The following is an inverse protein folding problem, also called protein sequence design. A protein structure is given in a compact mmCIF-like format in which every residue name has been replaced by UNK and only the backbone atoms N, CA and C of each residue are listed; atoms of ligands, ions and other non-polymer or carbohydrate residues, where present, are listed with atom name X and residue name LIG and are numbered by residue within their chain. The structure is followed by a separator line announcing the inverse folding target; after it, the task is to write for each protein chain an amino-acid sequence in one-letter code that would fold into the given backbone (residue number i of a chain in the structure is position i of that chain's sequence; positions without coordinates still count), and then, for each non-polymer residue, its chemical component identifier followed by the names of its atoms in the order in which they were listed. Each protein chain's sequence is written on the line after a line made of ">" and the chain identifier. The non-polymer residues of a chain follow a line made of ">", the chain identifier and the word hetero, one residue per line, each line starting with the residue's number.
data_IF_645397550600
#
_entry.id   IF_645397550600
#
_cell.length_a   1.000
_cell.length_b   1.000
_cell.length_c   1.000
_cell.angle_alpha   90.00
_cell.angle_beta   90.00
_cell.angle_gamma   90.00
#
_symmetry.space_group_name_H-M   'P 1'
#
loop_
_entity.id
_entity.type
_entity.pdbx_description
1 polymer ?
#
# COMPACT_ATOMS: atom_id res chain seq x y z
N UNK A 1 13.21 8.16 -28.53
CA UNK A 1 13.31 9.26 -27.45
C UNK A 1 14.04 8.58 -26.34
N UNK A 2 15.04 9.67 -25.91
CA UNK A 2 15.70 9.09 -25.21
C UNK A 2 14.97 9.34 -23.58
N UNK A 3 14.71 8.48 -22.77
CA UNK A 3 13.47 8.37 -21.94
C UNK A 3 14.73 9.30 -20.17
N UNK A 4 14.08 9.57 -19.59
CA UNK A 4 14.73 10.64 -18.40
C UNK A 4 13.96 9.22 -17.32
N UNK A 5 14.85 9.32 -15.91
CA UNK A 5 14.70 8.51 -15.09
C UNK A 5 14.49 9.27 -13.80
N UNK A 6 13.15 9.32 -12.97
CA UNK A 6 13.20 9.84 -11.96
C UNK A 6 13.13 8.94 -10.99
N UNK A 7 13.69 9.75 -9.85
CA UNK A 7 13.85 8.78 -8.47
C UNK A 7 13.78 9.68 -7.30
N UNK A 8 12.03 9.04 -6.49
CA UNK A 8 11.90 9.64 -5.56
C UNK A 8 11.82 8.81 -3.63
N UNK A 9 12.40 8.62 -3.47
CA UNK A 9 12.62 8.21 -2.04
C UNK A 9 12.08 8.69 -0.58
N UNK A 10 10.84 7.96 -0.40
CA UNK A 10 10.18 8.38 0.73
C UNK A 10 10.49 7.42 2.63
N UNK A 11 9.42 7.79 3.28
CA UNK A 11 9.30 6.99 4.29
C UNK A 11 8.40 6.47 4.21
N UNK A 12 8.29 4.91 4.02
CA UNK A 12 7.05 3.56 4.30
C UNK A 12 6.30 3.62 3.07
N UNK A 13 5.98 2.63 3.18
CA UNK A 13 5.61 2.23 1.97
C UNK A 13 3.98 3.11 1.18
N UNK A 14 3.16 2.96 2.47
CA UNK A 14 1.87 3.90 2.21
C UNK A 14 2.50 4.91 1.50
N UNK A 15 2.95 6.06 1.94
CA UNK A 15 3.34 7.18 1.49
C UNK A 15 3.98 6.98 -0.11
N UNK A 16 4.67 6.07 -0.41
CA UNK A 16 5.50 5.91 -1.10
C UNK A 16 4.19 5.29 -2.59
N UNK A 17 2.91 4.86 -2.29
CA UNK A 17 2.05 4.61 -2.96
C UNK A 17 1.10 5.97 -3.57
N UNK A 18 1.09 6.78 -2.63
CA UNK A 18 0.40 7.85 -2.31
C UNK A 18 0.88 8.96 -3.28
N UNK A 19 2.61 8.84 -3.07
CA UNK A 19 3.28 9.73 -3.90
C UNK A 19 3.49 9.71 -5.68
N UNK A 20 3.40 8.05 -5.59
CA UNK A 20 3.16 7.48 -7.00
C UNK A 20 2.16 7.72 -7.83
N UNK A 21 0.71 7.54 -6.88
CA UNK A 21 -0.45 8.47 -7.71
C UNK A 21 -0.68 9.36 -7.99
N UNK A 22 -0.03 10.45 -7.40
CA UNK A 22 0.31 12.22 -7.17
C UNK A 22 0.89 12.18 -8.23
N UNK A 23 2.33 11.52 -8.55
CA UNK A 23 3.03 11.71 -9.53
C UNK A 23 2.73 11.55 -11.02
N UNK A 24 1.77 10.27 -10.84
CA UNK A 24 1.23 9.50 -12.13
C UNK A 24 0.30 10.73 -12.75
N UNK A 25 -0.42 11.12 -11.85
CA UNK A 25 -1.50 12.53 -12.25
C UNK A 25 -1.04 13.41 -12.50
N UNK A 26 -0.02 14.23 -11.82
CA UNK A 26 1.05 15.32 -12.29
C UNK A 26 1.38 15.36 -13.57
N UNK A 27 1.95 14.29 -14.37
CA UNK A 27 2.54 14.43 -15.76
C UNK A 27 2.24 13.14 -16.91
N UNK A 28 2.81 13.23 -17.65
CA UNK A 28 2.85 12.00 -18.49
C UNK A 28 4.10 11.47 -18.30
N UNK A 29 3.95 10.26 -16.94
CA UNK A 29 5.39 9.05 -17.11
C UNK A 29 4.83 7.71 -17.01
N UNK A 30 5.41 7.34 -16.85
CA UNK A 30 5.41 5.58 -16.35
C UNK A 30 6.11 5.24 -15.33
N UNK A 31 5.37 4.62 -14.42
CA UNK A 31 5.82 4.10 -12.84
C UNK A 31 6.67 2.58 -13.43
N UNK A 32 7.62 2.82 -13.09
CA UNK A 32 8.59 1.49 -13.52
C UNK A 32 8.90 0.56 -12.33
N UNK A 33 8.62 1.05 -11.07
CA UNK A 33 7.97 0.19 -9.61
C UNK A 33 8.72 1.01 -8.61
N UNK A 34 8.01 0.40 -7.39
CA UNK A 34 8.89 0.34 -6.07
C UNK A 34 9.59 -0.31 -5.34
N UNK A 35 10.91 0.45 -4.78
CA UNK A 35 11.80 -0.45 -4.35
C UNK A 35 11.99 -0.33 -2.75
N UNK A 36 11.80 -1.34 -1.77
CA UNK A 36 11.99 -1.30 -0.80
C UNK A 36 14.00 -1.03 -0.88
N UNK A 37 14.15 -0.08 -0.41
CA UNK A 37 15.58 0.73 0.16
C UNK A 37 15.95 -0.51 1.72
N UNK A 38 17.12 -0.46 1.96
CA UNK A 38 17.55 -0.84 3.22
C UNK A 38 17.75 0.00 4.04
N UNK A 39 17.08 -0.36 5.20
CA UNK A 39 16.90 0.59 6.67
C UNK A 39 15.74 1.18 6.88
N UNK A 40 15.61 2.27 7.68
CA UNK A 40 14.20 2.81 8.16
C UNK A 40 12.74 2.28 7.84
N UNK A 41 12.90 1.36 6.44
CA UNK A 41 11.81 1.14 6.49
C UNK A 41 11.23 2.15 4.66
N UNK A 42 12.28 2.55 4.13
CA UNK A 42 12.14 3.93 3.17
C UNK A 42 11.71 2.71 1.84
N UNK A 43 11.49 3.48 0.89
CA UNK A 43 10.89 3.14 -0.22
C UNK A 43 11.43 3.91 -1.64
N UNK A 44 11.98 3.70 -2.34
CA UNK A 44 12.41 4.48 -3.59
C UNK A 44 11.21 4.33 -4.70
N UNK A 45 10.69 5.34 -5.11
CA UNK A 45 9.40 5.49 -6.45
C UNK A 45 10.56 5.51 -7.75
N UNK A 46 10.28 4.62 -8.46
CA UNK A 46 11.19 4.94 -9.81
C UNK A 46 10.13 5.29 -11.13
N UNK A 47 10.21 6.27 -11.89
CA UNK A 47 9.62 6.67 -13.12
C UNK A 47 10.33 7.50 -14.14
N UNK A 48 10.07 7.12 -15.31
CA UNK A 48 10.26 6.92 -16.92
C UNK A 48 9.53 7.87 -17.25
N UNK A 49 10.15 9.06 -18.32
CA UNK A 49 9.14 9.66 -19.06
C UNK A 49 10.27 10.54 -20.11
N UNK A 50 9.61 11.49 -20.53
CA UNK A 50 10.29 12.74 -20.89
C UNK A 50 10.98 13.69 -19.62
N UNK A 51 12.06 14.34 -20.08
CA UNK A 51 12.51 15.27 -18.99
C UNK A 51 11.83 16.36 -18.44
N UNK A 52 10.85 16.61 -19.22
CA UNK A 52 9.62 17.55 -18.58
C UNK A 52 8.78 16.98 -17.71
N UNK A 53 8.86 15.92 -18.20
CA UNK A 53 7.04 15.36 -17.41
C UNK A 53 7.64 14.75 -16.19
N UNK A 54 9.22 14.01 -16.42
CA UNK A 54 9.90 13.64 -15.29
C UNK A 54 10.13 14.44 -13.94
N UNK A 55 10.49 15.62 -14.37
CA UNK A 55 10.50 16.46 -13.59
C UNK A 55 9.61 17.52 -12.70
N UNK A 56 8.19 17.51 -13.58
CA UNK A 56 6.90 17.99 -13.08
C UNK A 56 6.72 17.24 -11.79
N UNK A 57 6.37 15.69 -12.39
CA UNK A 57 6.47 14.31 -11.51
C UNK A 57 7.13 14.42 -10.07
N UNK A 58 8.12 14.51 -10.12
CA UNK A 58 9.38 14.79 -9.31
C UNK A 58 8.88 15.84 -8.26
N UNK A 59 9.03 17.28 -8.58
CA UNK A 59 8.44 18.16 -8.18
C UNK A 59 7.44 18.66 -7.78
N UNK A 60 6.59 17.55 -8.03
CA UNK A 60 4.96 17.36 -7.50
C UNK A 60 5.15 16.12 -6.30
N UNK A 61 5.89 15.30 -6.23
CA UNK A 61 6.03 13.98 -5.31
C UNK A 61 6.98 14.56 -4.51
N UNK A 62 7.75 15.72 -4.41
CA UNK A 62 8.74 15.76 -3.57
C UNK A 62 7.50 16.82 -2.75
N UNK A 63 7.07 17.76 -2.69
CA UNK A 63 6.14 18.69 -2.22
C UNK A 63 5.02 17.98 -1.50
N UNK A 64 4.65 16.93 -2.28
CA UNK A 64 3.65 16.18 -1.23
C UNK A 64 4.18 15.38 -0.16
N UNK A 65 5.56 14.69 -0.58
CA UNK A 65 6.20 14.25 0.59
C UNK A 65 6.84 14.70 1.90
N UNK A 66 7.14 16.30 1.28
CA UNK A 66 7.62 17.32 2.24
C UNK A 66 6.66 17.23 2.90
N UNK A 67 5.00 17.65 2.98
CA UNK A 67 4.28 18.26 3.68
C UNK A 67 3.39 16.97 4.69
N UNK A 68 4.42 15.76 4.62
CA UNK A 68 3.91 14.39 5.46
C UNK A 68 5.35 13.84 6.10
N UNK A 69 6.15 15.27 6.13
CA UNK A 69 7.71 14.59 7.29
C UNK A 69 8.33 13.68 6.51
N UNK A 70 7.96 13.12 5.35
CA UNK A 70 8.27 12.02 4.76
C UNK A 70 9.44 11.31 4.15
N UNK A 71 9.92 13.02 3.10
CA UNK A 71 10.95 13.06 2.20
C UNK A 71 12.08 12.43 2.28
N UNK A 72 12.54 11.83 1.76
CA UNK A 72 13.92 11.17 2.54
C UNK A 72 15.14 11.81 1.48
N UNK A 73 14.70 11.87 -0.31
CA UNK A 73 16.12 11.96 -1.33
C UNK A 73 15.22 11.77 -2.60
N UNK A 74 15.70 12.24 -3.61
CA UNK A 74 15.13 12.55 -4.90
C UNK A 74 16.46 12.84 -5.90
N UNK A 75 16.13 12.17 -6.84
CA UNK A 75 17.23 12.59 -8.29
C UNK A 75 16.27 12.77 -9.49
N UNK A 76 16.53 13.30 -10.46
CA UNK A 76 16.47 13.50 -11.94
C UNK A 76 17.34 13.15 -12.91
N UNK A 77 17.51 12.15 -13.44
CA UNK A 77 18.75 11.61 -14.20
C UNK A 77 18.32 11.57 -16.11
N UNK A 78 18.95 12.86 -16.77
CA UNK A 78 18.04 13.37 -17.81
C UNK A 78 18.33 12.40 -18.98
N UNK A 79 19.62 11.75 -18.73
CA UNK A 79 19.87 10.63 -19.70
C UNK A 79 20.64 9.50 -19.05
N UNK A 80 19.53 8.40 -18.51
CA UNK A 80 20.00 6.90 -18.06
C UNK A 80 20.86 6.70 -18.83
N UNK A 81 22.45 6.02 -18.16
CA UNK A 81 23.11 5.14 -18.84
C UNK A 81 22.77 3.96 -19.61
N UNK A 82 23.27 3.26 -20.55
CA UNK A 82 22.65 2.14 -21.17
C UNK A 82 22.67 1.07 -19.99
N UNK A 83 21.60 0.04 -19.76
CA UNK A 83 21.40 -0.63 -18.86
C UNK A 83 20.85 -0.62 -17.49
N UNK A 84 20.80 0.90 -17.40
CA UNK A 84 19.95 1.30 -16.28
C UNK A 84 18.67 0.71 -16.08
N UNK A 85 17.92 1.15 -16.90
CA UNK A 85 16.33 0.04 -17.09
C UNK A 85 15.95 -0.70 -17.43
N UNK A 86 17.19 -1.65 -17.91
CA UNK A 86 16.87 -2.95 -18.25
C UNK A 86 16.74 -3.73 -16.93
N UNK A 87 17.28 -3.40 -15.92
CA UNK A 87 16.23 -4.18 -14.57
C UNK A 87 15.57 -3.60 -13.94
N UNK A 88 14.80 -2.74 -14.22
CA UNK A 88 13.39 -2.67 -14.10
C UNK A 88 12.45 -3.84 -14.62
N UNK A 89 12.03 -4.31 -13.52
CA UNK A 89 11.22 -5.83 -14.61
C UNK A 89 9.76 -4.45 -14.66
N UNK A 90 9.70 -4.30 -15.88
CA UNK A 90 8.30 -3.89 -16.54
C UNK A 90 7.52 -4.86 -16.65
N UNK A 91 6.10 -4.51 -15.57
CA UNK A 91 5.42 -5.89 -15.49
C UNK A 91 4.51 -5.07 -16.61
N UNK A 92 4.44 -6.75 -17.34
CA UNK A 92 4.18 -6.61 -18.64
C UNK A 92 2.69 -6.01 -17.71
N UNK A 93 1.78 -5.80 -18.56
CA UNK A 93 0.03 -5.69 -18.20
C UNK A 93 -0.01 -7.06 -18.56
N UNK A 94 -0.58 -8.03 -16.98
CA UNK A 94 -0.86 -9.28 -17.17
C UNK A 94 -1.84 -8.90 -18.69
N UNK A 95 -2.34 -10.11 -19.49
CA UNK A 95 -3.53 -9.79 -20.00
C UNK A 95 -4.85 -9.80 -19.12
N UNK A 96 -5.42 -8.59 -19.84
CA UNK A 96 -6.62 -8.42 -19.67
C UNK A 96 -7.66 -9.72 -19.45
N UNK A 97 -8.02 -9.93 -17.93
CA UNK A 97 -8.91 -11.65 -17.78
C UNK A 97 -9.90 -10.97 -18.59
N UNK A 98 -10.05 -12.26 -19.48
CA UNK A 98 -11.07 -12.39 -20.60
C UNK A 98 -12.13 -12.06 -19.62
N UNK A 99 -13.41 -11.36 -20.03
CA UNK A 99 -14.62 -10.81 -19.57
C UNK A 99 -15.20 -11.98 -18.99
N UNK A 100 -15.43 -12.69 -18.18
CA UNK A 100 -15.93 -13.57 -17.16
C UNK A 100 -17.65 -13.74 -17.73
N UNK A 101 -18.15 -14.38 -18.00
CA UNK A 101 -19.53 -15.19 -19.19
C UNK A 101 -20.63 -14.30 -17.66
N UNK A 102 -21.23 -13.21 -17.69
CA UNK A 102 -22.31 -12.32 -17.02
C UNK A 102 -22.90 -13.67 -16.50
N UNK A 103 -23.15 -14.25 -15.34
CA UNK A 103 -23.52 -15.11 -14.56
C UNK A 103 -25.04 -13.89 -14.72
N UNK A 104 -26.10 -14.57 -14.70
CA UNK A 104 -27.74 -13.95 -15.00
C UNK A 104 -27.98 -13.48 -13.45
N UNK A 105 -27.92 -12.37 -13.03
CA UNK A 105 -28.59 -12.25 -11.86
C UNK A 105 -29.83 -12.28 -11.88
N UNK A 106 -29.98 -13.29 -11.16
CA UNK A 106 -31.47 -13.79 -11.01
C UNK A 106 -31.68 -12.97 -9.91
N UNK A 107 -32.69 -12.22 -9.86
CA UNK A 107 -33.01 -11.51 -9.18
C UNK A 107 -33.69 -12.10 -7.62
N UNK A 108 -32.48 -12.60 -6.96
CA UNK A 108 -33.33 -13.01 -5.85
C UNK A 108 -33.65 -11.82 -4.81
N UNK A 109 -34.85 -11.65 -4.76
CA UNK A 109 -35.74 -11.06 -4.32
C UNK A 109 -35.70 -11.97 -2.65
N UNK A 110 -34.59 -11.38 -1.71
CA UNK A 110 -34.34 -11.44 -0.51
C UNK A 110 -35.56 -10.17 0.42
N UNK A 111 -36.67 -11.06 0.94
CA UNK A 111 -37.67 -10.49 1.44
C UNK A 111 -36.86 -9.72 2.47
N UNK A 112 -36.69 -8.72 3.12
CA UNK A 112 -36.35 -8.58 4.46
C UNK A 112 -37.17 -8.70 5.66
N UNK A 113 -37.16 -9.99 6.12
CA UNK A 113 -37.63 -9.95 7.56
C UNK A 113 -35.99 -9.75 8.30
N UNK A 114 -36.29 -8.98 9.25
CA UNK A 114 -34.88 -8.67 9.96
C UNK A 114 -35.10 -10.02 10.56
N UNK A 115 -33.51 -10.81 10.37
CA UNK A 115 -32.98 -11.91 10.99
C UNK A 115 -32.77 -11.54 12.95
N UNK A 116 -34.12 -11.83 13.77
CA UNK A 116 -33.56 -12.06 15.11
C UNK A 116 -32.65 -12.36 15.67
N UNK A 117 -31.78 -11.53 16.09
CA UNK A 117 -30.91 -11.92 16.66
C UNK A 117 -30.17 -13.18 17.36
N UNK A 118 -29.69 -14.23 17.05
CA UNK A 118 -29.44 -15.23 18.26
C UNK A 118 -28.56 -14.70 19.22
N UNK A 119 -29.72 -14.60 20.38
CA UNK A 119 -29.39 -14.25 22.02
C UNK A 119 -28.39 -15.60 21.86
N UNK A 120 -26.89 -15.32 22.95
CA UNK A 120 -26.09 -16.16 23.72
C UNK A 120 -24.98 -16.70 22.33
N UNK A 121 -24.70 -15.67 21.60
CA UNK A 121 -22.88 -16.18 21.19
C UNK A 121 -22.39 -15.18 22.44
N UNK A 122 -21.66 -16.15 23.48
CA UNK A 122 -20.58 -15.53 24.02
C UNK A 122 -19.77 -14.46 23.68
N UNK A 123 -19.75 -13.04 23.56
CA UNK A 123 -18.57 -12.07 23.07
C UNK A 123 -17.11 -12.31 23.48
N UNK A 124 -16.57 -12.63 23.01
CA UNK A 124 -15.29 -13.11 23.11
C UNK A 124 -14.63 -11.84 22.92
N UNK A 125 -14.35 -11.08 24.15
CA UNK A 125 -13.90 -9.49 24.53
C UNK A 125 -12.20 -9.67 24.08
N UNK A 126 -11.96 -10.25 24.23
CA UNK A 126 -9.94 -10.63 24.62
C UNK A 126 -9.76 -11.05 23.14
N UNK A 127 -9.16 -10.18 22.43
CA UNK A 127 -8.10 -10.90 21.52
C UNK A 127 -6.78 -10.95 21.45
N UNK A 128 -6.78 -11.14 22.56
CA UNK A 128 -5.24 -11.79 23.23
C UNK A 128 -5.36 -13.20 23.43
N UNK A 129 -6.23 -13.30 24.21
CA UNK A 129 -6.31 -14.72 24.52
C UNK A 129 -7.86 -15.86 24.38
N UNK A 130 -8.67 -14.97 23.67
CA UNK A 130 -9.98 -15.31 23.05
C UNK A 130 -10.40 -16.12 23.96
N UNK A 131 -10.38 -15.97 25.42
CA UNK A 131 -10.69 -16.35 26.58
C UNK A 131 -12.47 -15.90 27.08
N UNK A 132 -13.65 -16.47 26.83
CA UNK A 132 -14.44 -15.47 27.19
C UNK A 132 -14.79 -15.11 28.45
N UNK A 133 -14.02 -15.81 29.49
CA UNK A 133 -14.18 -15.31 30.97
C UNK A 133 -12.81 -14.58 30.67
N UNK A 134 -12.11 -13.93 30.01
CA UNK A 134 -11.17 -12.99 30.04
C UNK A 134 -11.87 -11.30 29.95
N UNK A 135 -11.48 -10.26 31.20
CA UNK A 135 -12.64 -9.26 31.37
C UNK A 135 -12.01 -8.42 30.53
N UNK A 136 -10.86 -8.37 29.75
CA UNK A 136 -9.98 -7.18 28.70
C UNK A 136 -10.53 -7.41 27.58
N UNK A 137 -10.82 -5.70 27.47
CA UNK A 137 -11.59 -5.49 25.98
C UNK A 137 -10.30 -5.32 24.67
N UNK A 138 -10.78 -5.59 23.50
CA UNK A 138 -9.85 -4.77 22.31
C UNK A 138 -9.90 -3.68 22.71
N UNK A 139 -8.01 -3.45 22.96
CA UNK A 139 -7.76 -1.44 22.51
C UNK A 139 -6.86 -1.57 24.46
N UNK A 140 -7.32 -2.35 25.30
CA UNK A 140 -7.32 -2.37 26.58
C UNK A 140 -5.34 -2.67 26.63
N UNK A 141 -4.66 -2.36 27.70
CA UNK A 141 -3.55 -2.80 27.90
C UNK A 141 -3.42 -4.48 28.63
N UNK A 142 -2.18 -5.04 27.95
CA UNK A 142 -1.84 -6.40 27.71
C UNK A 142 -1.97 -7.14 29.33
N UNK A 143 -1.67 -5.88 30.38
CA UNK A 143 -1.77 -6.21 31.69
C UNK A 143 -2.88 -6.74 32.11
N UNK A 144 -3.90 -6.33 31.81
CA UNK A 144 -5.46 -6.94 32.03
C UNK A 144 -5.75 -8.54 31.48
N UNK A 145 -5.32 -8.86 31.09
CA UNK A 145 -5.62 -10.25 30.47
C UNK A 145 -5.06 -11.14 31.21
N UNK A 146 -6.21 -12.18 31.38
CA UNK A 146 -5.66 -13.08 32.87
C UNK A 146 -4.28 -14.46 32.33
N UNK A 147 -4.41 -14.07 31.01
CA UNK A 147 -3.05 -14.58 30.79
C UNK A 147 -1.69 -14.42 29.89
N UNK A 148 -1.83 -12.92 30.53
CA UNK A 148 -1.01 -12.12 30.38
C UNK A 148 0.63 -12.42 30.96
N UNK A 149 1.09 -13.20 31.64
CA UNK A 149 1.58 -13.48 32.36
C UNK A 149 2.13 -15.07 31.84
N UNK A 150 1.79 -15.58 30.99
CA UNK A 150 2.09 -17.17 30.76
C UNK A 150 2.51 -17.24 29.27
N UNK A 151 3.99 -16.82 29.01
CA UNK A 151 4.67 -16.67 28.35
C UNK A 151 5.80 -17.70 28.49
N UNK A 152 5.48 -19.23 27.75
CA UNK A 152 6.40 -20.29 27.24
C UNK A 152 6.94 -20.88 28.60
N UNK A 153 6.41 -22.09 29.20
CA UNK A 153 7.10 -23.06 29.43
C UNK A 153 6.50 -24.56 28.19
N UNK A 154 7.54 -24.82 27.51
CA UNK A 154 7.18 -25.92 26.64
C UNK A 154 8.44 -26.36 26.10
#
# INVERSE_FOLDING_TARGET
>A
MKQSLGLLEVSGLALAISCADVMAKAASITLVGLEKTIGSGWTVIKIIGDVASVQAAISTGVSFADQRDGLVAHKVISRPGDGILSHSVVLEPEPTPEPIPAIPHEEIFVDHAAPEAPQDAELISCNLCLDPACPRQKGEPRTLCLHSGKRGEA
#
